data_IF_367807600602
#
_entry.id   IF_367807600602
#
_cell.length_a   1.000
_cell.length_b   1.000
_cell.length_c   1.000
_cell.angle_alpha   90.00
_cell.angle_beta   90.00
_cell.angle_gamma   90.00
#
_symmetry.space_group_name_H-M   'P 1'
#
loop_
_entity.id
_entity.type
_entity.pdbx_description
1 polymer ?
#
# COMPACT_ATOMS: atom_id res chain seq x y z
N UNK A 1 -8.59 0.12 8.97
CA UNK A 1 -7.66 0.27 7.51
C UNK A 1 -7.85 1.55 7.98
N UNK A 2 -8.58 2.64 7.85
CA UNK A 2 -7.87 4.09 7.97
C UNK A 2 -7.19 4.26 8.98
N UNK A 3 -7.18 3.60 10.27
CA UNK A 3 -6.30 4.13 11.22
C UNK A 3 -5.05 3.65 10.60
N UNK A 4 -4.98 2.66 9.97
CA UNK A 4 -3.67 2.43 9.85
C UNK A 4 -2.84 3.48 8.49
N UNK A 5 -4.07 3.72 7.74
CA UNK A 5 -3.85 4.91 6.41
C UNK A 5 -3.12 6.46 7.32
N UNK A 6 -4.02 6.21 8.17
CA UNK A 6 -3.69 7.73 8.77
C UNK A 6 -2.06 7.37 9.51
N UNK A 7 -2.02 6.38 10.18
CA UNK A 7 -0.65 5.98 11.13
C UNK A 7 0.57 6.52 9.95
N UNK A 8 0.48 5.50 8.71
CA UNK A 8 1.41 5.78 7.59
C UNK A 8 1.38 7.61 6.98
N UNK A 9 0.49 8.07 7.18
CA UNK A 9 0.51 9.50 6.62
C UNK A 9 1.12 10.09 7.78
N UNK A 10 0.72 9.92 9.12
CA UNK A 10 1.86 10.38 10.38
C UNK A 10 3.27 10.20 10.45
N UNK A 11 3.43 8.92 10.20
CA UNK A 11 4.95 8.56 10.02
C UNK A 11 5.86 8.91 9.09
N UNK A 12 5.27 9.39 8.21
CA UNK A 12 5.91 9.82 6.93
C UNK A 12 5.73 11.40 6.86
N UNK A 13 5.54 12.04 7.97
CA UNK A 13 5.23 13.91 8.39
C UNK A 13 4.74 14.36 6.93
N UNK A 14 4.18 13.65 5.95
CA UNK A 14 3.38 14.32 4.92
C UNK A 14 4.52 13.52 4.00
N UNK A 15 3.26 12.97 2.58
CA UNK A 15 3.45 12.52 1.53
C UNK A 15 3.62 14.15 0.47
N UNK A 16 4.34 14.34 0.05
CA UNK A 16 4.38 14.93 -1.12
C UNK A 16 3.93 14.84 -2.47
N UNK A 17 4.05 13.35 -2.25
CA UNK A 17 3.15 12.88 -4.14
C UNK A 17 2.31 12.00 -3.53
N UNK A 18 0.63 12.02 -4.16
CA UNK A 18 -0.17 11.10 -3.82
C UNK A 18 0.33 9.75 -3.98
N UNK A 19 0.52 9.43 -5.81
CA UNK A 19 0.87 8.17 -5.85
C UNK A 19 2.05 7.63 -4.80
N UNK A 20 3.02 7.90 -4.07
CA UNK A 20 4.03 7.33 -2.97
C UNK A 20 3.44 7.51 -1.89
N UNK A 21 2.04 8.14 -2.18
CA UNK A 21 1.51 7.43 -0.72
C UNK A 21 0.73 6.43 -1.01
N UNK A 22 -0.20 6.18 -1.93
CA UNK A 22 -1.31 4.96 -2.06
C UNK A 22 -0.15 4.12 -2.41
N UNK A 23 0.80 3.97 -3.12
CA UNK A 23 1.39 2.63 -3.21
C UNK A 23 2.62 2.35 -1.47
N UNK A 24 2.79 3.52 -0.35
CA UNK A 24 3.25 2.85 1.42
C UNK A 24 1.61 2.82 1.69
N UNK A 25 0.61 2.94 1.60
CA UNK A 25 -0.54 2.60 2.54
C UNK A 25 -1.05 0.87 1.68
N UNK A 26 -0.67 0.97 0.22
CA UNK A 26 -1.08 -0.77 -0.25
C UNK A 26 0.45 -1.39 0.46
N UNK A 27 1.61 -0.99 0.64
CA UNK A 27 2.54 -2.05 1.03
C UNK A 27 2.43 -2.10 2.83
N UNK A 28 1.93 -0.96 3.14
CA UNK A 28 1.67 -0.80 4.66
C UNK A 28 0.27 -1.78 5.55
N UNK A 29 -0.44 -1.27 4.24
CA UNK A 29 -2.10 -2.15 5.26
C UNK A 29 -2.43 -3.21 4.09
N UNK A 30 -2.16 -2.92 2.86
CA UNK A 30 -2.84 -4.22 1.60
C UNK A 30 -2.58 -5.79 1.55
N UNK A 31 -0.64 -5.49 2.15
CA UNK A 31 -0.23 -7.20 1.83
C UNK A 31 0.52 -7.00 0.61
N UNK A 32 0.35 -5.97 -0.40
CA UNK A 32 1.18 -6.19 -2.00
C UNK A 32 2.72 -6.39 -1.57
N UNK A 33 2.87 -7.42 -2.24
CA UNK A 33 4.58 -7.69 -2.38
C UNK A 33 4.84 -6.74 -3.34
N UNK A 34 6.16 -5.78 -2.74
CA UNK A 34 6.72 -4.73 -3.21
C UNK A 34 7.30 -5.21 -5.01
N UNK A 35 7.27 -6.12 -5.30
CA UNK A 35 7.24 -6.89 -6.81
C UNK A 35 5.98 -7.92 -6.67
N UNK A 36 4.98 -7.46 -7.82
CA UNK A 36 3.90 -8.24 -7.72
C UNK A 36 5.07 -9.77 -8.92
N UNK A 37 5.38 -10.64 -8.55
CA UNK A 37 6.18 -11.89 -9.54
C UNK A 37 4.71 -12.49 -9.89
N UNK A 38 4.82 -11.92 -10.97
CA UNK A 38 4.15 -11.83 -12.59
C UNK A 38 2.54 -12.57 -11.90
N UNK A 39 1.91 -11.92 -10.99
CA UNK A 39 0.62 -13.19 -10.16
C UNK A 39 -0.25 -12.85 -11.23
N UNK A 40 -0.56 -13.60 -12.56
CA UNK A 40 -1.67 -14.44 -13.17
C UNK A 40 -2.65 -14.18 -11.76
N UNK A 41 -3.76 -13.70 -12.19
CA UNK A 41 -5.09 -13.38 -11.30
C UNK A 41 -5.62 -14.82 -11.40
N UNK A 42 -5.45 -16.05 -11.07
CA UNK A 42 -6.17 -17.27 -10.94
C UNK A 42 -6.93 -16.91 -9.80
N UNK A 43 -7.94 -16.76 -10.14
CA UNK A 43 -9.10 -16.91 -9.12
C UNK A 43 -8.94 -18.37 -8.16
N UNK A 44 -8.29 -18.25 -7.07
CA UNK A 44 -8.67 -19.30 -6.30
C UNK A 44 -10.19 -19.81 -6.43
N UNK A 45 -10.40 -21.00 -6.63
CA UNK A 45 -11.85 -21.84 -6.45
C UNK A 45 -11.91 -23.02 -5.85
#
# INVERSE_FOLDING_TARGET
LNSKIATVQKRACGYRNPNNFKIAVYFHCGGLNLYPANVIHTKAG
#
